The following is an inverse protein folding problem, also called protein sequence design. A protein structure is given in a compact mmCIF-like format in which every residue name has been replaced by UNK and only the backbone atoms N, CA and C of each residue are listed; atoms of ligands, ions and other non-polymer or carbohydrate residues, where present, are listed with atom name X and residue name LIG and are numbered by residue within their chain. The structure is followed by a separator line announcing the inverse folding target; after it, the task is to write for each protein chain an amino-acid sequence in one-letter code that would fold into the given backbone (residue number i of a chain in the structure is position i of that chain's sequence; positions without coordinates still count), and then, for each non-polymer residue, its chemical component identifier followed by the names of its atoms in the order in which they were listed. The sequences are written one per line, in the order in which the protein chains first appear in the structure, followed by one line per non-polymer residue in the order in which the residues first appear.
data_IF_770380424256
#
_entry.id   IF_770380424256
#
_cell.length_a   1.000
_cell.length_b   1.000
_cell.length_c   1.000
_cell.angle_alpha   90.00
_cell.angle_beta   90.00
_cell.angle_gamma   90.00
#
_symmetry.space_group_name_H-M   'P 1'
#
loop_
_entity.id
_entity.type
_entity.pdbx_description
1 polymer ?
#
# COMPACT_ATOMS: atom_id res chain seq x y z
N UNK A 1 -48.65 17.16 -56.79
CA UNK A 1 -48.54 16.06 -57.47
C UNK A 1 -46.86 15.58 -57.22
N UNK A 2 -46.17 16.29 -58.50
CA UNK A 2 -44.67 16.37 -58.63
C UNK A 2 -43.99 16.94 -58.06
N UNK A 3 -44.41 18.29 -57.43
CA UNK A 3 -43.86 18.80 -55.72
C UNK A 3 -43.46 17.61 -54.51
N UNK A 4 -45.00 16.97 -54.46
CA UNK A 4 -45.15 16.45 -53.44
C UNK A 4 -44.26 14.81 -53.17
N UNK A 5 -44.41 14.20 -54.71
CA UNK A 5 -43.50 13.56 -54.74
C UNK A 5 -41.71 13.60 -54.49
N UNK A 6 -41.66 14.78 -54.98
CA UNK A 6 -40.25 15.34 -54.44
C UNK A 6 -39.52 15.12 -53.34
N UNK A 7 -40.80 15.80 -52.68
CA UNK A 7 -40.30 16.11 -50.95
C UNK A 7 -40.55 14.98 -50.45
N UNK A 8 -41.16 13.75 -50.72
CA UNK A 8 -41.35 12.29 -49.93
C UNK A 8 -40.43 11.77 -49.87
N UNK A 9 -39.88 12.28 -51.50
CA UNK A 9 -38.42 11.35 -52.09
C UNK A 9 -37.04 12.07 -51.21
N UNK A 10 -37.18 13.33 -50.69
CA UNK A 10 -36.57 14.17 -50.37
C UNK A 10 -36.39 13.75 -48.56
N UNK A 11 -37.08 13.61 -48.13
CA UNK A 11 -37.36 13.11 -46.84
C UNK A 11 -36.82 11.88 -46.33
N UNK A 12 -37.46 10.82 -47.61
CA UNK A 12 -36.82 8.84 -47.02
C UNK A 12 -35.17 8.93 -47.21
N UNK A 13 -34.88 10.08 -48.46
CA UNK A 13 -33.15 9.76 -48.39
C UNK A 13 -32.58 10.35 -47.17
N UNK A 14 -32.98 11.40 -46.24
CA UNK A 14 -32.74 12.05 -45.07
C UNK A 14 -32.60 11.42 -44.02
N UNK A 15 -34.01 10.37 -43.88
CA UNK A 15 -34.28 9.56 -43.22
C UNK A 15 -33.35 8.33 -43.12
N UNK A 16 -33.30 8.05 -44.25
CA UNK A 16 -32.34 6.64 -44.16
C UNK A 16 -30.97 6.64 -44.13
N UNK A 17 -30.19 8.23 -44.47
CA UNK A 17 -29.12 8.61 -44.33
C UNK A 17 -29.02 8.30 -42.82
N UNK A 18 -30.11 9.01 -41.78
CA UNK A 18 -29.66 9.39 -40.47
C UNK A 18 -29.70 7.92 -39.57
N UNK A 19 -30.96 6.98 -40.11
CA UNK A 19 -30.58 5.75 -39.65
C UNK A 19 -29.68 5.37 -39.89
N UNK A 20 -28.79 5.39 -40.91
CA UNK A 20 -27.73 4.37 -41.20
C UNK A 20 -26.51 4.84 -40.62
N UNK A 21 -26.42 6.23 -40.20
CA UNK A 21 -25.33 7.05 -39.46
C UNK A 21 -25.83 6.36 -37.82
N UNK A 22 -27.08 6.24 -37.19
CA UNK A 22 -27.00 6.10 -36.08
C UNK A 22 -26.93 4.78 -35.86
N UNK A 23 -27.15 3.72 -36.89
CA UNK A 23 -26.96 2.08 -36.35
C UNK A 23 -25.34 2.02 -36.72
N UNK A 24 -24.68 2.56 -37.72
CA UNK A 24 -23.09 2.74 -37.85
C UNK A 24 -22.41 3.32 -36.06
N UNK A 25 -22.89 4.40 -35.61
CA UNK A 25 -22.77 5.20 -34.30
C UNK A 25 -22.92 3.52 -33.09
N UNK A 26 -24.18 3.03 -33.58
CA UNK A 26 -24.46 1.80 -32.18
C UNK A 26 -23.78 0.86 -32.81
N UNK A 27 -23.24 0.31 -33.56
CA UNK A 27 -22.75 -0.96 -34.27
C UNK A 27 -20.94 -0.45 -33.48
N UNK A 28 -20.65 0.62 -34.04
CA UNK A 28 -19.14 0.79 -33.07
C UNK A 28 -19.12 1.27 -32.06
N UNK A 29 -19.79 2.32 -31.26
CA UNK A 29 -19.88 1.61 -29.46
C UNK A 29 -20.12 0.22 -29.48
N UNK A 30 -20.82 -0.33 -29.57
CA UNK A 30 -20.78 -2.08 -29.12
C UNK A 30 -19.46 -2.72 -29.33
N UNK A 31 -19.18 -2.52 -30.77
CA UNK A 31 -17.49 -3.34 -30.84
C UNK A 31 -16.77 -2.62 -29.95
N UNK A 32 -16.27 -1.39 -29.81
CA UNK A 32 -15.43 -0.91 -28.67
C UNK A 32 -15.80 -1.10 -27.22
N UNK A 33 -17.04 -0.91 -26.71
CA UNK A 33 -17.59 -1.43 -25.56
C UNK A 33 -17.44 -3.01 -25.25
N UNK A 34 -17.56 -4.17 -26.36
CA UNK A 34 -17.08 -5.28 -26.15
C UNK A 34 -15.59 -5.66 -26.30
N UNK A 35 -14.80 -4.92 -27.11
CA UNK A 35 -13.26 -5.09 -27.28
C UNK A 35 -12.81 -4.16 -25.90
N UNK A 36 -13.25 -3.70 -25.09
CA UNK A 36 -12.85 -2.67 -23.46
C UNK A 36 -13.50 -4.05 -22.57
N UNK A 37 -14.52 -4.80 -22.50
CA UNK A 37 -15.29 -5.60 -21.76
C UNK A 37 -15.98 -4.89 -20.81
N UNK A 38 -16.45 -3.81 -21.29
CA UNK A 38 -17.42 -2.99 -20.45
C UNK A 38 -18.79 -3.63 -20.77
N UNK A 39 -19.38 -3.84 -22.07
CA UNK A 39 -20.47 -4.86 -22.30
C UNK A 39 -20.62 -6.28 -21.97
N UNK A 40 -21.21 -6.97 -20.97
CA UNK A 40 -21.09 -7.78 -20.63
C UNK A 40 -22.41 -8.81 -20.72
N UNK A 41 -23.30 -7.95 -21.41
CA UNK A 41 -24.82 -8.19 -21.95
C UNK A 41 -25.20 -7.50 -23.45
N UNK A 42 -25.24 -8.29 -24.22
CA UNK A 42 -26.09 -7.51 -25.58
C UNK A 42 -26.88 -6.57 -26.03
N UNK A 43 -27.91 -6.74 -25.33
CA UNK A 43 -29.23 -5.83 -25.25
C UNK A 43 -28.77 -4.30 -24.85
N UNK A 44 -27.69 -4.03 -24.00
CA UNK A 44 -27.73 -2.54 -23.43
C UNK A 44 -26.98 -1.75 -24.39
N UNK A 45 -27.42 -0.73 -25.54
CA UNK A 45 -26.74 -0.06 -26.39
C UNK A 45 -25.66 0.92 -24.99
N UNK A 46 -24.58 0.64 -25.32
CA UNK A 46 -23.82 1.27 -24.59
C UNK A 46 -24.01 2.85 -25.12
N UNK A 47 -24.10 4.08 -24.21
CA UNK A 47 -23.73 5.31 -24.52
C UNK A 47 -22.54 5.99 -24.20
N UNK A 48 -22.32 6.49 -25.28
CA UNK A 48 -20.72 6.80 -26.13
C UNK A 48 -20.21 8.21 -24.66
N UNK A 49 -20.71 8.61 -23.97
CA UNK A 49 -20.78 9.55 -23.28
C UNK A 49 -20.16 8.67 -21.91
N UNK A 50 -21.04 7.73 -21.49
CA UNK A 50 -20.86 6.81 -20.41
C UNK A 50 -18.63 6.16 -20.28
N UNK A 51 -19.12 5.26 -22.07
CA UNK A 51 -17.86 5.19 -22.24
C UNK A 51 -16.84 5.88 -22.12
N UNK A 52 -17.10 7.04 -22.64
CA UNK A 52 -15.54 8.11 -22.39
C UNK A 52 -15.33 8.59 -20.82
N UNK A 53 -16.42 8.58 -19.50
CA UNK A 53 -16.19 8.68 -18.50
C UNK A 53 -15.65 7.48 -18.23
N UNK A 54 -15.93 6.11 -18.32
CA UNK A 54 -14.86 5.51 -18.24
C UNK A 54 -14.29 4.99 -18.49
N UNK A 55 -13.51 5.50 -19.48
CA UNK A 55 -12.10 5.51 -20.18
C UNK A 55 -11.11 6.53 -19.27
N UNK A 56 -11.87 8.01 -18.77
CA UNK A 56 -10.84 8.37 -18.23
C UNK A 56 -11.26 8.31 -16.93
N UNK A 57 -12.04 7.83 -16.04
CA UNK A 57 -11.71 6.56 -14.99
C UNK A 57 -10.49 6.33 -14.93
N UNK A 58 -10.92 5.05 -16.05
CA UNK A 58 -10.14 3.82 -15.90
C UNK A 58 -8.15 4.79 -16.12
N UNK A 59 -8.07 5.26 -17.05
CA UNK A 59 -6.63 6.11 -17.30
C UNK A 59 -6.50 7.18 -15.93
N UNK A 60 -7.38 7.80 -15.50
CA UNK A 60 -7.00 8.38 -13.77
C UNK A 60 -6.94 7.24 -12.77
N UNK A 61 -7.23 6.24 -12.69
CA UNK A 61 -6.60 5.03 -12.09
C UNK A 61 -4.93 4.51 -12.40
N UNK A 62 -5.22 4.41 -13.21
CA UNK A 62 -4.08 3.63 -13.52
C UNK A 62 -2.56 4.58 -13.72
N UNK A 63 -2.74 5.76 -13.96
CA UNK A 63 -1.69 7.09 -13.50
C UNK A 63 -2.16 7.31 -12.01
N UNK A 64 -3.05 6.83 -11.47
CA UNK A 64 -2.41 7.27 -9.50
C UNK A 64 -1.75 5.99 -9.47
N UNK A 65 -2.32 4.72 -9.38
CA UNK A 65 -1.07 3.56 -9.46
C UNK A 65 -0.24 3.77 -9.52
N UNK A 66 0.42 4.11 -11.03
CA UNK A 66 2.25 4.15 -11.40
C UNK A 66 2.71 4.64 -10.67
N UNK A 67 1.97 6.17 -9.92
CA UNK A 67 2.77 7.18 -9.28
C UNK A 67 2.95 6.41 -7.82
N UNK A 68 2.03 6.06 -7.00
CA UNK A 68 2.00 5.23 -6.03
C UNK A 68 2.80 4.11 -5.98
N UNK A 69 3.41 3.56 -7.26
CA UNK A 69 4.15 2.57 -7.34
C UNK A 69 5.24 3.01 -7.26
N UNK A 70 6.02 4.18 -8.06
CA UNK A 70 7.06 4.91 -8.28
C UNK A 70 7.24 6.05 -6.99
N UNK A 71 6.55 5.89 -6.26
CA UNK A 71 6.78 6.64 -4.39
C UNK A 71 7.17 5.90 -3.85
N UNK A 72 6.67 4.50 -4.03
CA UNK A 72 7.25 3.26 -2.86
C UNK A 72 8.56 2.89 -3.17
N UNK A 73 9.24 2.91 -5.06
CA UNK A 73 10.35 2.51 -4.78
C UNK A 73 11.09 3.84 -4.46
N UNK A 74 10.90 4.82 -4.87
CA UNK A 74 11.82 6.17 -5.20
C UNK A 74 11.77 6.42 -3.18
N UNK A 75 10.67 6.49 -2.59
CA UNK A 75 10.73 6.62 -0.98
C UNK A 75 11.58 5.68 -0.49
N UNK A 76 11.86 4.29 -0.26
CA UNK A 76 12.65 3.58 -0.17
C UNK A 76 14.19 3.48 -0.21
N UNK A 77 14.65 4.49 -1.56
CA UNK A 77 15.80 4.45 -1.99
C UNK A 77 16.51 5.98 -1.36
N UNK A 78 15.19 6.55 -1.01
CA UNK A 78 15.59 7.91 0.13
C UNK A 78 15.51 8.27 1.33
N UNK A 79 15.31 6.76 2.15
CA UNK A 79 14.88 6.82 3.41
C UNK A 79 13.42 7.33 4.00
N UNK A 80 12.57 7.18 3.02
CA UNK A 80 11.43 7.85 3.56
C UNK A 80 10.30 7.04 3.44
N UNK A 81 9.32 6.81 4.54
CA UNK A 81 8.62 6.28 4.70
C UNK A 81 7.43 5.95 3.70
N UNK A 82 7.20 5.53 2.58
CA UNK A 82 6.62 5.14 1.96
C UNK A 82 4.82 5.27 1.99
N UNK A 83 4.49 5.11 3.44
CA UNK A 83 2.98 4.45 3.76
C UNK A 83 2.81 5.85 4.44
N UNK A 84 3.32 6.43 5.18
CA UNK A 84 3.64 7.89 5.87
C UNK A 84 3.80 9.10 4.14
N UNK A 85 4.24 8.74 3.02
CA UNK A 85 4.62 10.00 2.26
C UNK A 85 3.01 9.91 1.40
N UNK A 86 2.62 8.76 1.34
CA UNK A 86 1.40 8.49 0.48
C UNK A 86 -0.18 9.08 1.53
N UNK A 87 -0.14 8.84 2.29
CA UNK A 87 -1.01 9.27 3.35
C UNK A 87 -0.64 11.34 3.50
N UNK A 88 0.45 11.45 3.42
CA UNK A 88 0.46 12.95 3.45
C UNK A 88 -0.52 13.95 2.26
N UNK A 89 -1.17 14.86 2.48
CA UNK A 89 -1.90 15.80 1.56
C UNK A 89 -1.19 16.72 0.68
N UNK A 90 -0.10 17.43 1.67
CA UNK A 90 0.85 18.00 1.39
C UNK A 90 2.01 17.82 0.29
N UNK A 91 2.07 16.18 0.14
CA UNK A 91 2.51 15.64 -0.73
C UNK A 91 1.83 15.69 -2.07
N UNK A 92 0.78 14.66 -1.83
CA UNK A 92 -0.52 14.35 -2.84
C UNK A 92 -0.24 15.85 -3.82
N UNK A 93 -0.80 17.05 -3.19
CA UNK A 93 -1.03 18.46 -4.35
C UNK A 93 0.22 18.41 -4.43
N UNK A 94 1.43 18.40 -4.07
CA UNK A 94 2.91 18.47 -4.71
C UNK A 94 2.96 17.83 -6.17
N UNK A 95 2.57 16.39 -5.67
CA UNK A 95 2.56 15.84 -7.27
C UNK A 95 1.27 15.75 -8.39
N UNK A 96 0.08 16.55 -7.86
CA UNK A 96 -1.37 16.44 -8.77
C UNK A 96 -0.84 16.70 -10.12
N UNK A 97 0.02 17.55 -10.55
CA UNK A 97 0.22 17.57 -12.17
C UNK A 97 1.90 17.01 -12.80
N UNK A 98 1.91 15.54 -11.97
CA UNK A 98 2.98 15.14 -12.98
C UNK A 98 2.57 14.35 -13.71
N UNK A 99 2.63 13.75 -14.31
CA UNK A 99 2.27 12.55 -15.87
C UNK A 99 3.55 11.78 -15.56
N UNK A 100 3.43 10.52 -15.24
CA UNK A 100 3.91 9.33 -15.25
C UNK A 100 5.01 8.88 -16.97
N UNK A 101 4.28 9.59 -17.49
CA UNK A 101 4.82 9.52 -19.30
C UNK A 101 5.84 10.30 -19.48
N UNK A 102 6.06 11.65 -18.88
CA UNK A 102 6.93 12.81 -19.19
C UNK A 102 8.40 12.22 -18.92
N UNK A 103 9.56 12.10 -19.65
CA UNK A 103 10.81 11.82 -18.95
C UNK A 103 11.49 12.36 -17.81
N UNK A 104 11.00 13.30 -17.65
CA UNK A 104 11.64 13.94 -16.35
C UNK A 104 10.73 13.77 -15.33
N UNK A 105 9.65 12.65 -15.76
CA UNK A 105 9.07 11.82 -14.01
C UNK A 105 9.84 11.92 -12.91
N UNK A 106 10.80 10.71 -13.04
CA UNK A 106 11.44 9.63 -11.97
C UNK A 106 12.08 11.12 -10.85
N UNK A 107 13.46 11.96 -11.99
CA UNK A 107 13.92 13.23 -11.53
C UNK A 107 12.88 14.08 -10.38
N UNK A 108 11.89 14.41 -11.35
CA UNK A 108 10.54 15.51 -10.46
C UNK A 108 9.82 14.55 -9.07
N UNK A 109 9.65 13.41 -9.48
CA UNK A 109 9.36 12.82 -8.37
C UNK A 109 10.18 12.92 -6.68
N UNK A 110 11.32 12.32 -7.66
CA UNK A 110 12.63 12.38 -6.22
C UNK A 110 12.92 13.69 -5.70
N UNK A 111 12.88 14.38 -6.31
CA UNK A 111 12.85 15.76 -5.90
C UNK A 111 11.90 16.43 -5.01
N UNK A 112 10.69 16.16 -5.34
CA UNK A 112 9.19 16.27 -4.47
C UNK A 112 9.23 15.20 -3.33
N UNK A 113 10.01 14.04 -3.22
CA UNK A 113 9.65 13.73 -1.93
C UNK A 113 11.16 14.00 -1.05
N UNK A 114 11.87 14.39 -1.85
CA UNK A 114 13.08 14.31 -0.96
C UNK A 114 12.49 16.20 -0.20
N UNK A 115 12.01 17.00 -1.24
CA UNK A 115 11.51 18.60 -0.36
C UNK A 115 10.35 18.24 0.54
N UNK A 116 9.60 17.36 0.51
CA UNK A 116 8.54 17.00 1.66
C UNK A 116 9.49 16.27 2.53
N UNK A 117 10.89 15.61 2.77
CA UNK A 117 10.92 15.00 3.76
C UNK A 117 12.04 16.42 4.32
N UNK A 118 12.31 17.12 3.96
CA UNK A 118 12.58 18.27 4.56
C UNK A 118 11.74 19.59 5.18
N UNK A 119 10.86 19.90 4.57
CA UNK A 119 9.61 20.74 5.09
C UNK A 119 9.22 19.48 6.40
N UNK A 120 9.07 18.33 5.81
CA UNK A 120 8.38 17.44 7.43
C UNK A 120 9.40 15.88 7.20
N UNK A 121 10.17 16.11 8.36
CA UNK A 121 10.64 15.23 8.97
C UNK A 121 10.34 13.88 9.39
N UNK A 122 9.03 13.90 9.82
CA UNK A 122 8.24 12.83 9.62
C UNK A 122 7.57 12.19 9.24
N UNK A 123 8.24 12.51 7.40
CA UNK A 123 8.40 11.38 6.34
C UNK A 123 9.09 10.77 6.49
N UNK A 124 10.16 10.44 7.17
CA UNK A 124 11.29 9.44 7.40
C UNK A 124 11.45 8.29 8.10
N UNK A 125 11.79 7.17 7.59
CA UNK A 125 11.76 5.65 8.62
C UNK A 125 12.04 6.07 9.56
N UNK A 126 11.35 5.79 10.84
CA UNK A 126 11.72 5.89 11.66
C UNK A 126 12.75 5.01 12.20
N UNK A 127 14.06 4.86 12.91
CA UNK A 127 14.93 4.21 13.35
C UNK A 127 13.71 3.35 14.24
N UNK A 128 13.78 2.15 14.29
CA UNK A 128 13.52 1.00 14.77
C UNK A 128 13.32 1.51 15.99
N UNK A 129 12.72 0.62 17.02
CA UNK A 129 12.40 0.86 18.74
C UNK A 129 13.02 0.06 19.05
N UNK A 130 14.02 0.88 20.09
CA UNK A 130 14.91 -0.14 21.09
C UNK A 130 14.25 -1.42 21.52
N UNK A 131 14.96 -2.40 20.80
CA UNK A 131 14.76 -3.64 21.86
C UNK A 131 13.87 -3.36 23.41
N UNK A 132 12.90 -4.03 24.36
CA UNK A 132 12.30 -3.86 25.38
C UNK A 132 13.72 -4.30 26.11
N UNK A 133 14.62 -3.24 26.68
CA UNK A 133 15.64 -3.52 27.71
C UNK A 133 15.05 -5.03 28.41
N UNK A 134 16.05 -6.07 28.98
CA UNK A 134 15.53 -7.03 29.86
C UNK A 134 14.73 -6.39 31.04
N UNK A 135 13.69 -6.82 31.50
CA UNK A 135 13.26 -6.36 32.34
C UNK A 135 14.37 -6.26 33.31
N UNK A 136 14.62 -5.48 34.62
CA UNK A 136 15.21 -5.44 35.38
C UNK A 136 14.91 -6.54 36.66
N UNK A 137 15.59 -7.18 36.99
CA UNK A 137 15.38 -8.53 37.76
C UNK A 137 14.58 -7.81 38.54
N UNK A 138 13.82 -8.98 38.77
CA UNK A 138 12.74 -7.85 40.41
C UNK A 138 13.65 -7.92 41.45
N UNK A 139 13.69 -6.53 41.94
CA UNK A 139 14.24 -6.37 43.19
C UNK A 139 13.72 -7.25 44.30
N UNK A 140 14.41 -7.90 44.85
CA UNK A 140 14.28 -8.80 46.11
C UNK A 140 13.97 -7.61 47.52
N UNK A 141 12.39 -7.22 47.32
CA UNK A 141 11.88 -6.46 48.31
C UNK A 141 12.00 -7.19 49.93
N UNK A 142 13.66 -7.08 50.02
CA UNK A 142 14.41 -6.84 51.24
C UNK A 142 13.42 -6.25 52.73
N UNK A 143 12.64 -6.56 52.83
CA UNK A 143 11.72 -6.63 53.93
C UNK A 143 12.71 -7.70 55.07
N UNK A 144 13.41 -7.34 55.77
CA UNK A 144 14.11 -8.13 56.82
C UNK A 144 13.56 -8.54 57.96
N UNK A 145 12.25 -9.83 57.69
CA UNK A 145 11.75 -10.29 58.50
C UNK A 145 12.67 -11.44 59.50
N UNK A 146 13.37 -11.29 60.10
CA UNK A 146 14.14 -12.65 61.04
C UNK A 146 13.35 -13.52 61.57
N UNK A 147 13.30 -14.72 60.74
CA UNK A 147 12.82 -16.10 61.55
C UNK A 147 11.99 -17.32 60.12
N UNK A 148 13.11 -17.43 59.74
CA UNK A 148 12.87 -19.02 58.87
C UNK A 148 14.39 -19.31 58.45
N UNK A 149 14.67 -20.35 58.65
CA UNK A 149 15.76 -20.94 58.26
C UNK A 149 15.76 -21.10 56.22
N UNK A 150 16.68 -20.95 55.65
CA UNK A 150 16.40 -20.47 54.59
C UNK A 150 16.60 -22.25 53.31
N UNK A 151 16.18 -22.20 52.66
CA UNK A 151 15.87 -23.64 51.74
C UNK A 151 16.43 -22.90 50.53
N UNK A 152 17.73 -24.00 50.31
CA UNK A 152 18.46 -23.63 49.16
C UNK A 152 17.30 -23.19 47.62
N UNK A 153 17.97 -22.40 47.00
CA UNK A 153 17.35 -22.27 46.58
C UNK A 153 18.22 -23.04 45.05
N UNK A 154 17.64 -24.15 44.51
CA UNK A 154 17.61 -24.84 43.80
C UNK A 154 18.43 -23.97 42.17
N UNK A 155 19.68 -24.94 41.99
CA UNK A 155 20.42 -24.10 40.46
C UNK A 155 19.85 -24.87 39.37
N UNK A 156 18.97 -24.02 38.33
CA UNK A 156 18.20 -23.93 37.06
C UNK A 156 19.86 -24.23 35.82
N UNK A 157 18.70 -25.48 35.19
CA UNK A 157 19.50 -25.96 34.08
C UNK A 157 20.12 -25.00 33.44
N UNK A 158 19.58 -23.69 32.87
CA UNK A 158 19.99 -22.81 32.12
C UNK A 158 21.44 -22.19 33.36
N UNK A 159 21.30 -22.45 34.29
CA UNK A 159 22.20 -21.48 34.92
C UNK A 159 23.66 -22.24 35.48
N UNK A 160 23.20 -23.54 35.58
CA UNK A 160 24.27 -24.57 35.50
C UNK A 160 25.19 -24.96 34.11
N UNK A 161 24.59 -24.63 32.91
CA UNK A 161 25.41 -23.77 32.04
C UNK A 161 26.44 -22.66 31.60
N UNK A 162 26.15 -22.00 32.78
CA UNK A 162 26.89 -21.13 32.44
C UNK A 162 27.75 -20.63 33.77
N UNK A 163 27.85 -22.03 35.12
CA UNK A 163 28.95 -22.07 36.01
C UNK A 163 30.10 -22.72 35.67
N UNK A 164 31.24 -22.18 36.07
CA UNK A 164 32.66 -22.57 36.46
C UNK A 164 32.54 -23.85 37.12
N UNK A 165 33.60 -24.65 36.27
CA UNK A 165 33.36 -26.05 37.29
C UNK A 165 33.64 -26.17 38.62
N UNK A 166 34.27 -25.26 39.23
CA UNK A 166 34.45 -25.23 40.68
C UNK A 166 32.99 -24.71 41.54
N UNK A 167 32.33 -23.69 40.51
CA UNK A 167 31.09 -23.71 41.28
C UNK A 167 29.87 -24.74 41.06
N UNK A 168 30.28 -25.40 40.34
CA UNK A 168 29.26 -26.82 39.92
C UNK A 168 29.40 -27.98 40.92
N UNK A 169 30.84 -28.16 41.22
CA UNK A 169 31.05 -28.75 42.46
C UNK A 169 31.02 -28.19 43.31
N UNK A 170 30.76 -27.58 44.15
CA UNK A 170 30.02 -26.62 45.44
C UNK A 170 28.65 -26.85 45.72
N UNK A 171 27.82 -26.73 44.06
CA UNK A 171 26.78 -26.73 44.27
C UNK A 171 26.24 -28.25 44.18
N UNK A 172 26.76 -29.07 43.51
CA UNK A 172 26.95 -30.72 44.43
C UNK A 172 27.27 -30.82 45.65
N UNK A 173 27.98 -30.55 46.09
CA UNK A 173 28.11 -30.50 47.29
C UNK A 173 27.19 -30.39 48.57
N UNK A 174 26.34 -29.07 47.93
CA UNK A 174 25.91 -28.08 49.09
C UNK A 174 24.24 -28.97 48.46
N UNK A 175 23.89 -30.16 47.27
CA UNK A 175 23.05 -30.84 47.25
C UNK A 175 21.63 -29.81 46.46
N UNK A 176 22.62 -29.23 45.31
CA UNK A 176 21.66 -28.44 44.95
C UNK A 176 21.54 -28.59 43.52
N UNK A 177 21.69 -29.42 42.87
CA UNK A 177 21.98 -29.99 41.59
C UNK A 177 20.96 -31.70 41.85
N UNK A 178 20.73 -32.14 42.90
CA UNK A 178 20.25 -33.56 42.72
C UNK A 178 19.05 -33.55 42.13
N UNK A 179 18.06 -32.89 41.79
CA UNK A 179 17.11 -32.21 40.69
C UNK A 179 17.13 -32.59 39.44
N UNK A 180 18.51 -32.30 39.00
CA UNK A 180 19.01 -32.54 37.60
C UNK A 180 19.75 -33.81 37.26
N UNK A 181 20.18 -34.75 38.37
CA UNK A 181 20.81 -35.92 37.93
C UNK A 181 19.70 -37.12 38.32
#
# INVERSE_FOLDING_TARGET
MISDARGEAAKTRTTAKQAAADQARAELTTEIGKALGLITDEDAAPDPAQLTEQLVAAQNDARRRTIELAVYQAAGRLGADPDVVLDSRAFADSVADLDPKDEAFTARLTEQIASAMEANPRLRVAPPAPEPEPAPAPQAAGGEFPGAPATSAAVTEAALAQMTPEQITAAFEDGRLTHLL
#
